data_IF_711730256371
#
_entry.id   IF_711730256371
#
_cell.length_a   1.000
_cell.length_b   1.000
_cell.length_c   1.000
_cell.angle_alpha   90.00
_cell.angle_beta   90.00
_cell.angle_gamma   90.00
#
_symmetry.space_group_name_H-M   'P 1'
#
loop_
_entity.id
_entity.type
_entity.pdbx_description
1 polymer ?
#
# COMPACT_ATOMS: atom_id res chain seq x y z
N UNK A 1 -17.52 15.46 -0.96
CA UNK A 1 -17.35 15.93 -2.60
C UNK A 1 -18.64 16.47 -2.74
N UNK A 2 -18.73 17.99 -3.15
CA UNK A 2 -19.58 18.29 -4.03
C UNK A 2 -19.14 19.25 -5.02
N UNK A 3 -19.15 19.05 -6.48
CA UNK A 3 -18.78 19.70 -7.37
C UNK A 3 -20.09 18.85 -9.00
N UNK A 4 -19.59 19.71 -10.00
CA UNK A 4 -20.33 19.48 -11.17
C UNK A 4 -19.09 18.70 -11.91
N UNK A 5 -20.29 17.36 -12.67
CA UNK A 5 -19.50 16.15 -13.37
C UNK A 5 -20.01 16.03 -14.52
N UNK A 6 -18.84 15.72 -15.70
CA UNK A 6 -19.18 15.43 -17.20
C UNK A 6 -19.43 13.95 -17.50
N UNK A 7 -20.64 13.37 -17.89
CA UNK A 7 -20.87 11.72 -18.01
C UNK A 7 -19.53 11.84 -19.47
N UNK A 8 -18.96 11.22 -19.27
CA UNK A 8 -17.58 10.57 -19.91
C UNK A 8 -18.06 8.76 -20.71
N UNK A 9 -19.09 8.38 -20.30
CA UNK A 9 -19.26 7.50 -21.37
C UNK A 9 -20.36 7.29 -22.90
N UNK A 10 -19.23 7.24 -23.84
CA UNK A 10 -19.91 6.96 -24.68
C UNK A 10 -21.52 6.60 -24.97
N UNK A 11 -21.22 5.26 -24.35
CA UNK A 11 -22.99 4.53 -24.88
C UNK A 11 -23.90 5.17 -23.73
N UNK A 12 -23.97 5.83 -23.33
CA UNK A 12 -24.84 6.41 -21.75
C UNK A 12 -24.18 5.80 -20.73
N UNK A 13 -24.13 6.09 -19.31
CA UNK A 13 -23.98 5.97 -18.25
C UNK A 13 -25.31 5.91 -17.11
N UNK A 14 -25.53 4.33 -16.42
CA UNK A 14 -26.80 4.23 -15.99
C UNK A 14 -26.41 4.74 -14.81
N UNK A 15 -27.64 6.03 -14.72
CA UNK A 15 -28.23 6.55 -13.14
C UNK A 15 -29.41 5.70 -12.15
N UNK A 16 -28.68 4.97 -11.10
CA UNK A 16 -29.28 4.01 -9.89
C UNK A 16 -29.80 4.83 -8.96
N UNK A 17 -30.92 3.87 -8.74
CA UNK A 17 -31.62 4.76 -7.27
C UNK A 17 -30.45 4.28 -6.11
N UNK A 18 -29.62 3.04 -6.00
CA UNK A 18 -28.51 3.17 -4.94
C UNK A 18 -27.53 2.32 -5.72
N UNK A 19 -26.27 1.96 -5.56
CA UNK A 19 -24.97 1.64 -5.52
C UNK A 19 -25.50 -0.20 -5.87
N UNK A 20 -25.27 -0.42 -7.71
CA UNK A 20 -25.85 -1.78 -7.80
C UNK A 20 -27.37 -1.98 -8.13
N UNK A 21 -28.11 -0.74 -7.59
CA UNK A 21 -29.54 -1.33 -7.33
C UNK A 21 -30.17 -0.56 -8.78
N UNK A 22 -31.58 -0.65 -8.78
CA UNK A 22 -32.19 -0.57 -10.03
C UNK A 22 -31.63 0.93 -10.96
N UNK A 23 -32.22 0.54 -12.07
CA UNK A 23 -31.91 1.61 -13.27
C UNK A 23 -32.69 2.40 -13.21
N UNK A 24 -32.60 3.97 -12.79
CA UNK A 24 -33.68 4.98 -12.97
C UNK A 24 -33.56 5.28 -14.68
N UNK A 25 -32.60 5.79 -15.14
CA UNK A 25 -32.18 6.01 -17.06
C UNK A 25 -30.99 6.33 -16.77
N UNK A 26 -30.49 6.53 -18.24
CA UNK A 26 -29.18 6.54 -18.65
C UNK A 26 -28.75 8.22 -18.86
N UNK A 27 -27.54 8.26 -18.19
CA UNK A 27 -27.49 9.96 -18.45
C UNK A 27 -26.55 10.03 -19.97
N UNK A 28 -26.53 10.77 -20.75
CA UNK A 28 -25.90 10.51 -22.04
C UNK A 28 -24.45 11.53 -22.34
N UNK A 29 -23.64 11.33 -22.97
CA UNK A 29 -22.57 11.72 -22.81
C UNK A 29 -22.02 12.96 -22.54
N UNK A 30 -21.46 13.66 -21.95
CA UNK A 30 -21.76 15.17 -21.66
C UNK A 30 -22.38 15.51 -21.07
N UNK A 31 -23.15 15.36 -21.03
CA UNK A 31 -24.29 15.45 -19.66
C UNK A 31 -23.55 15.61 -18.41
N UNK A 32 -23.85 17.02 -17.70
CA UNK A 32 -23.24 17.64 -16.21
C UNK A 32 -24.41 17.17 -15.32
N UNK A 33 -24.06 16.75 -14.45
CA UNK A 33 -24.21 16.13 -12.80
C UNK A 33 -23.64 17.10 -11.91
N UNK A 34 -24.83 17.09 -10.81
CA UNK A 34 -24.17 18.09 -9.56
C UNK A 34 -23.83 16.15 -8.43
N UNK A 35 -22.63 16.41 -8.03
CA UNK A 35 -21.66 15.32 -7.38
C UNK A 35 -22.60 15.91 -6.07
N UNK A 36 -22.60 15.14 -5.43
CA UNK A 36 -23.29 15.41 -3.49
C UNK A 36 -22.83 14.54 -2.66
N UNK A 37 -22.31 13.11 -3.16
CA UNK A 37 -21.39 12.77 -2.24
C UNK A 37 -20.57 11.42 -2.78
N UNK A 38 -19.68 10.62 -2.34
CA UNK A 38 -18.73 9.38 -2.76
C UNK A 38 -19.34 8.64 -1.80
N UNK A 39 -19.56 7.10 -2.37
CA UNK A 39 -19.95 6.19 -2.12
C UNK A 39 -19.45 4.94 -2.43
N UNK A 40 -18.25 4.26 -1.90
CA UNK A 40 -17.04 3.32 -2.64
C UNK A 40 -16.82 4.36 -4.47
N UNK A 41 -16.85 3.40 -5.51
CA UNK A 41 -16.91 3.37 -6.85
C UNK A 41 -18.23 4.23 -6.84
N UNK A 42 -19.09 4.59 -6.52
CA UNK A 42 -20.36 5.27 -6.94
C UNK A 42 -20.14 6.82 -6.26
N UNK A 43 -20.85 7.85 -7.38
CA UNK A 43 -21.19 9.06 -7.28
C UNK A 43 -22.46 9.43 -6.72
N UNK A 44 -22.75 9.91 -5.79
CA UNK A 44 -24.57 10.14 -5.28
C UNK A 44 -24.38 11.44 -5.97
N UNK A 45 -25.29 11.72 -7.02
CA UNK A 45 -25.59 12.65 -7.99
C UNK A 45 -26.66 13.09 -8.23
N UNK A 46 -26.94 14.61 -8.25
CA UNK A 46 -27.77 15.06 -8.63
C UNK A 46 -28.45 15.65 -9.99
N UNK A 47 -29.58 15.24 -11.16
CA UNK A 47 -29.43 15.47 -12.67
C UNK A 47 -31.15 15.65 -12.54
N UNK A 48 -31.04 16.98 -13.01
CA UNK A 48 -32.07 17.40 -12.88
C UNK A 48 -32.72 17.86 -11.39
N UNK A 49 -34.12 17.21 -11.28
CA UNK A 49 -34.72 17.41 -10.12
C UNK A 49 -34.41 15.88 -9.28
N UNK A 50 -33.89 14.76 -9.83
CA UNK A 50 -34.01 13.55 -9.48
C UNK A 50 -32.23 13.43 -9.15
N UNK A 51 -32.11 12.82 -7.78
CA UNK A 51 -31.14 12.21 -7.03
C UNK A 51 -31.00 10.82 -7.26
N UNK A 52 -29.71 10.51 -7.77
CA UNK A 52 -29.52 9.01 -7.85
C UNK A 52 -28.13 8.81 -7.64
N UNK A 53 -27.20 7.63 -8.43
CA UNK A 53 -25.98 7.00 -8.13
C UNK A 53 -25.46 6.69 -9.27
N UNK A 54 -24.12 7.04 -9.80
CA UNK A 54 -23.58 6.68 -10.98
C UNK A 54 -21.89 6.19 -10.36
N UNK A 55 -21.53 5.58 -11.41
CA UNK A 55 -20.30 4.94 -11.29
C UNK A 55 -19.35 6.06 -11.65
N UNK A 56 -18.31 5.48 -10.61
CA UNK A 56 -17.27 7.00 -10.93
C UNK A 56 -16.64 7.76 -11.17
N UNK A 57 -16.18 6.54 -12.23
CA UNK A 57 -14.64 6.27 -13.17
C UNK A 57 -15.46 6.80 -14.60
N UNK A 58 -16.69 7.16 -14.57
CA UNK A 58 -17.25 7.56 -15.95
C UNK A 58 -18.08 9.18 -15.41
N UNK A 59 -17.45 9.83 -14.62
CA UNK A 59 -17.77 10.91 -14.72
C UNK A 59 -16.01 11.72 -14.46
N UNK A 60 -16.00 12.97 -15.47
CA UNK A 60 -14.86 14.03 -15.13
C UNK A 60 -15.72 15.17 -14.97
N UNK A 61 -14.63 15.02 -13.58
CA UNK A 61 -14.93 16.27 -12.68
C UNK A 61 -14.72 17.52 -12.66
N UNK A 62 -15.21 18.27 -13.15
CA UNK A 62 -14.88 19.66 -13.59
C UNK A 62 -15.16 20.49 -12.30
N UNK A 63 -13.92 20.75 -11.51
CA UNK A 63 -13.87 21.47 -10.46
C UNK A 63 -14.52 22.64 -10.62
N UNK A 64 -15.81 23.65 -10.52
CA UNK A 64 -15.66 24.60 -10.07
C UNK A 64 -14.56 25.82 -9.67
N UNK A 65 -14.82 26.89 -10.53
CA UNK A 65 -13.13 27.89 -9.80
C UNK A 65 -13.56 28.26 -8.43
N UNK A 66 -12.38 28.18 -7.62
CA UNK A 66 -11.93 28.19 -6.10
C UNK A 66 -12.90 29.45 -5.64
N UNK A 67 -13.48 30.26 -6.39
CA UNK A 67 -13.27 31.32 -5.41
C UNK A 67 -14.56 31.47 -4.66
N UNK A 68 -15.02 30.68 -3.95
CA UNK A 68 -16.30 31.13 -2.63
C UNK A 68 -15.64 30.02 -1.98
N UNK A 69 -15.07 28.62 -1.96
CA UNK A 69 -14.60 27.91 -0.98
C UNK A 69 -14.02 27.79 -0.68
N UNK A 70 -12.45 28.51 -1.03
CA UNK A 70 -10.80 28.96 -0.64
C UNK A 70 -10.76 29.79 0.33
N UNK A 71 -11.75 30.53 0.62
CA UNK A 71 -11.77 31.31 2.18
C UNK A 71 -10.99 30.56 3.55
N UNK A 72 -11.47 29.30 3.46
CA UNK A 72 -10.74 28.35 4.43
C UNK A 72 -9.84 27.67 4.08
N UNK A 73 -8.53 27.90 4.17
CA UNK A 73 -7.03 26.83 4.37
C UNK A 73 -7.36 26.03 5.08
N UNK A 74 -6.27 24.79 5.04
CA UNK A 74 -6.37 23.92 6.13
C UNK A 74 -6.52 24.10 7.43
N UNK A 75 -7.04 23.26 8.07
CA UNK A 75 -7.32 23.93 9.40
C UNK A 75 -8.33 22.53 10.26
N UNK A 76 -8.48 22.56 11.65
CA UNK A 76 -8.70 22.17 12.53
C UNK A 76 -10.20 21.97 12.59
N UNK A 77 -11.29 21.21 13.06
CA UNK A 77 -12.52 21.47 13.73
C UNK A 77 -12.28 20.60 14.94
N UNK A 78 -11.80 21.05 16.12
CA UNK A 78 -12.09 20.36 17.09
C UNK A 78 -10.80 18.79 16.73
N UNK A 79 -10.70 17.68 16.91
CA UNK A 79 -9.82 16.99 16.53
C UNK A 79 -9.70 16.84 15.02
N UNK A 80 -10.59 16.93 13.92
CA UNK A 80 -10.78 16.62 12.64
C UNK A 80 -10.01 17.67 11.82
N UNK A 81 -9.06 17.24 11.32
CA UNK A 81 -8.03 17.94 10.16
C UNK A 81 -8.66 18.02 8.86
N UNK A 82 -9.47 19.29 8.12
CA UNK A 82 -9.93 19.76 7.33
C UNK A 82 -8.87 20.38 5.65
N UNK A 83 -9.71 19.63 4.42
CA UNK A 83 -8.63 20.38 3.55
C UNK A 83 -9.75 21.55 3.63
N UNK A 84 -9.61 22.17 2.33
CA UNK A 84 -10.13 23.59 1.91
C UNK A 84 -11.44 23.43 1.38
N UNK A 85 -11.32 22.30 1.02
CA UNK A 85 -13.15 22.09 0.46
C UNK A 85 -13.71 21.55 1.40
N UNK A 86 -12.87 21.51 2.47
CA UNK A 86 -14.38 20.93 3.68
C UNK A 86 -13.64 18.94 4.30
N UNK A 87 -13.55 18.40 3.41
CA UNK A 87 -12.94 17.18 3.44
C UNK A 87 -12.06 17.19 4.69
N UNK A 88 -12.58 16.09 5.39
CA UNK A 88 -12.73 15.72 6.78
C UNK A 88 -10.99 14.78 6.10
N UNK A 89 -9.68 14.73 6.16
CA UNK A 89 -9.06 13.86 5.86
C UNK A 89 -8.39 13.23 7.01
N UNK A 90 -8.52 13.55 8.24
CA UNK A 90 -7.13 12.89 9.27
C UNK A 90 -8.01 13.56 10.68
N UNK A 91 -7.20 13.09 11.57
CA UNK A 91 -7.58 13.29 13.16
C UNK A 91 -6.22 13.67 13.53
N UNK A 92 -6.61 14.91 14.61
CA UNK A 92 -5.37 15.61 15.35
C UNK A 92 -4.84 14.75 16.46
N UNK A 93 -3.41 14.18 16.19
CA UNK A 93 -3.27 13.65 17.77
C UNK A 93 -1.14 14.18 17.66
N UNK A 94 -0.90 14.71 19.26
CA UNK A 94 0.38 15.49 19.62
C UNK A 94 0.46 16.66 18.47
N UNK A 95 1.80 16.80 17.89
CA UNK A 95 2.46 17.48 16.97
C UNK A 95 1.96 17.26 15.33
N UNK A 96 1.19 16.15 15.50
CA UNK A 96 0.68 15.99 13.80
C UNK A 96 -0.82 15.24 13.49
N UNK A 97 -1.28 14.55 12.50
CA UNK A 97 -2.40 13.92 12.50
C UNK A 97 -2.10 12.55 12.18
N UNK A 98 -3.27 11.98 11.84
CA UNK A 98 -3.17 10.22 11.25
C UNK A 98 -4.52 9.87 10.95
N UNK A 99 -4.21 9.47 9.83
CA UNK A 99 -5.58 8.22 8.90
C UNK A 99 -5.16 7.05 9.34
N UNK A 100 -5.80 6.21 9.50
CA UNK A 100 -5.81 4.56 9.82
C UNK A 100 -6.21 4.26 7.81
N UNK A 101 -6.96 4.51 7.52
CA UNK A 101 -7.33 4.62 5.92
C UNK A 101 -8.47 3.12 6.02
N UNK A 102 -8.63 2.91 5.04
CA UNK A 102 -9.97 1.44 4.99
C UNK A 102 -9.52 0.87 3.94
N UNK A 103 -8.68 0.95 2.63
CA UNK A 103 -8.63 0.17 1.53
C UNK A 103 -7.23 -0.79 1.58
N UNK A 104 -7.56 -2.39 1.85
CA UNK A 104 -6.79 -3.12 2.10
C UNK A 104 -5.56 -3.42 1.14
N UNK A 105 -4.65 -4.11 0.85
CA UNK A 105 -4.33 -4.64 -0.43
C UNK A 105 -5.00 -5.51 -1.06
N UNK A 106 -5.51 -6.48 -0.22
CA UNK A 106 -6.20 -7.27 -0.96
C UNK A 106 -7.78 -7.33 -1.15
N UNK A 107 -8.54 -6.26 -0.53
CA UNK A 107 -9.50 -5.09 -1.27
C UNK A 107 -9.44 -4.64 -2.73
N UNK A 108 -7.95 -4.07 -2.53
CA UNK A 108 -7.63 -3.62 -3.75
C UNK A 108 -7.36 -4.15 -5.11
N UNK A 109 -6.80 -5.28 -5.07
CA UNK A 109 -5.94 -6.44 -5.84
C UNK A 109 -7.53 -6.82 -6.30
N UNK A 110 -8.17 -7.32 -5.48
CA UNK A 110 -9.39 -8.36 -5.86
C UNK A 110 -10.47 -7.81 -6.97
N UNK A 111 -10.55 -5.78 -6.47
CA UNK A 111 -11.55 -5.04 -7.25
C UNK A 111 -10.91 -4.30 -8.94
N UNK A 112 -9.90 -4.69 -8.73
CA UNK A 112 -8.46 -4.27 -9.45
C UNK A 112 -7.23 -4.96 -10.73
N UNK A 113 -7.75 -6.21 -10.73
CA UNK A 113 -7.33 -7.84 -11.25
C UNK A 113 -6.61 -7.40 -12.51
N UNK A 114 -7.48 -6.31 -13.52
CA UNK A 114 -6.87 -6.11 -15.06
C UNK A 114 -5.54 -5.27 -14.80
N UNK A 115 -5.78 -4.16 -13.36
CA UNK A 115 -4.31 -3.06 -13.44
C UNK A 115 -3.16 -4.16 -13.16
N UNK A 116 -2.98 -5.25 -12.52
CA UNK A 116 -2.23 -5.66 -12.01
C UNK A 116 -1.80 -7.80 -13.54
N UNK A 117 -2.59 -7.89 -14.68
CA UNK A 117 -2.70 -8.99 -15.47
C UNK A 117 -0.50 -8.64 -16.08
N UNK A 118 0.11 -8.10 -15.62
CA UNK A 118 1.28 -8.07 -16.09
C UNK A 118 2.26 -9.06 -14.84
N UNK A 119 1.45 -8.99 -13.60
CA UNK A 119 2.37 -9.68 -12.35
C UNK A 119 1.70 -11.28 -12.26
N UNK A 120 2.79 -12.10 -11.76
CA UNK A 120 2.64 -13.37 -11.72
C UNK A 120 1.40 -13.48 -10.45
N UNK A 121 0.49 -14.45 -10.64
CA UNK A 121 -0.63 -14.24 -9.92
C UNK A 121 -0.25 -14.48 -8.29
N UNK A 122 0.95 -15.71 -8.00
CA UNK A 122 0.95 -15.87 -7.26
C UNK A 122 1.92 -15.20 -6.24
N UNK A 123 2.49 -13.98 -6.71
CA UNK A 123 3.04 -12.53 -6.04
C UNK A 123 1.70 -12.29 -5.46
N UNK A 124 0.62 -11.98 -6.21
CA UNK A 124 -0.62 -11.60 -5.84
C UNK A 124 -1.01 -12.33 -4.68
N UNK A 125 -1.12 -13.43 -4.47
CA UNK A 125 -1.20 -14.42 -3.46
C UNK A 125 -0.89 -14.03 -2.25
N UNK A 126 0.13 -14.12 -2.47
CA UNK A 126 1.21 -13.89 -1.42
C UNK A 126 0.80 -11.84 -0.75
N UNK A 127 0.67 -11.04 -1.44
CA UNK A 127 0.47 -9.71 -0.98
C UNK A 127 -0.78 -10.00 -0.24
N UNK A 128 -1.30 -10.71 -0.88
CA UNK A 128 -3.41 -10.94 -0.41
C UNK A 128 -2.56 -11.37 0.96
N UNK A 129 -2.13 -12.59 1.04
CA UNK A 129 -2.05 -13.08 2.48
C UNK A 129 -1.39 -12.53 3.95
N UNK A 130 -0.37 -11.37 2.95
CA UNK A 130 0.65 -10.54 4.11
C UNK A 130 -0.23 -9.36 4.66
N UNK A 131 -1.95 -8.74 3.65
CA UNK A 131 -2.54 -7.90 3.62
C UNK A 131 -3.40 -7.29 4.90
N UNK A 132 -3.98 -8.79 5.45
CA UNK A 132 -4.16 -8.66 6.93
C UNK A 132 -3.37 -8.22 7.98
N UNK A 133 -2.01 -8.75 7.78
CA UNK A 133 -1.29 -7.51 8.90
C UNK A 133 -0.84 -6.66 8.84
N UNK A 134 -1.13 -5.95 7.34
CA UNK A 134 -0.69 -4.72 7.18
C UNK A 134 -1.40 -3.42 6.95
N UNK A 135 -1.15 -2.52 6.98
CA UNK A 135 -1.80 -0.74 7.14
C UNK A 135 -2.57 -0.58 5.66
N UNK A 136 -3.38 0.52 5.85
CA UNK A 136 -4.36 0.86 4.25
C UNK A 136 -3.53 1.41 3.65
N UNK A 137 -3.94 1.84 2.22
CA UNK A 137 -2.89 2.23 1.05
C UNK A 137 -3.27 3.77 1.48
N UNK A 138 -3.61 4.59 2.03
CA UNK A 138 -3.85 5.80 2.24
C UNK A 138 -3.92 6.11 3.65
N UNK A 139 -3.40 5.46 4.54
CA UNK A 139 -3.12 5.29 5.47
C UNK A 139 -2.05 6.35 5.92
N UNK A 140 -1.92 7.37 6.47
CA UNK A 140 -0.99 8.31 7.05
C UNK A 140 -0.91 8.77 8.64
N UNK A 141 0.25 8.93 9.22
CA UNK A 141 0.88 9.57 10.17
C UNK A 141 1.96 10.51 10.42
N UNK A 142 1.67 11.41 10.76
CA UNK A 142 2.76 12.44 11.13
C UNK A 142 2.91 13.02 12.03
N UNK A 143 2.70 12.12 13.43
CA UNK A 143 3.20 12.79 14.97
C UNK A 143 3.93 12.00 15.62
N UNK A 144 5.04 11.17 14.58
CA UNK A 144 6.15 10.40 15.79
C UNK A 144 7.12 10.68 15.17
N UNK A 145 8.76 10.40 15.22
CA UNK A 145 9.94 10.73 14.73
C UNK A 145 10.32 10.15 13.50
N UNK A 146 9.43 10.13 12.80
CA UNK A 146 9.62 9.10 11.13
C UNK A 146 8.71 10.85 10.38
N UNK A 147 8.15 11.87 10.81
CA UNK A 147 7.57 13.22 10.53
C UNK A 147 6.68 12.95 9.61
N UNK A 148 6.68 11.83 8.85
CA UNK A 148 5.60 11.50 7.61
C UNK A 148 5.88 9.90 7.70
N UNK A 149 4.57 9.62 7.44
CA UNK A 149 4.35 7.47 7.03
C UNK A 149 3.42 7.92 6.29
N UNK A 150 3.43 6.68 5.20
CA UNK A 150 2.05 6.56 4.40
C UNK A 150 1.96 5.30 3.99
N UNK A 151 1.04 4.77 3.68
CA UNK A 151 0.74 3.36 3.31
C UNK A 151 0.92 2.11 3.48
N UNK A 152 0.81 1.35 3.45
CA UNK A 152 0.50 -0.23 3.48
C UNK A 152 1.36 -0.75 4.66
N UNK A 153 2.81 -0.46 4.50
CA UNK A 153 3.98 -0.72 5.41
C UNK A 153 4.52 0.38 6.03
N UNK A 154 3.46 1.41 6.38
CA UNK A 154 3.67 2.86 7.24
C UNK A 154 5.21 3.29 6.40
N UNK A 155 5.32 3.56 5.45
CA UNK A 155 7.16 3.89 4.38
C UNK A 155 7.12 5.34 5.20
N UNK A 156 8.54 5.21 5.54
CA UNK A 156 9.42 6.80 6.18
C UNK A 156 9.81 7.23 5.64
N UNK A 157 9.81 9.19 6.15
CA UNK A 157 10.51 9.92 5.95
C UNK A 157 11.84 10.08 6.50
N UNK A 158 12.26 8.76 6.94
CA UNK A 158 13.48 8.12 7.82
C UNK A 158 12.97 9.53 8.92
N UNK A 159 13.97 8.52 10.28
CA UNK A 159 13.71 9.07 11.67
C UNK A 159 15.59 10.20 11.47
N UNK A 160 15.13 10.76 12.61
CA UNK A 160 16.31 11.97 12.57
C UNK A 160 16.46 12.55 11.07
N UNK A 161 18.01 12.53 11.12
CA UNK A 161 18.37 12.71 10.03
C UNK A 161 18.78 12.24 8.87
N UNK A 162 18.52 10.26 9.61
CA UNK A 162 18.41 9.39 7.93
C UNK A 162 17.19 9.50 7.23
N UNK A 163 17.98 9.07 5.84
CA UNK A 163 17.25 8.70 4.88
C UNK A 163 15.58 8.03 5.25
N UNK A 164 14.48 7.94 3.75
CA UNK A 164 13.71 6.99 4.32
C UNK A 164 13.29 6.33 3.09
N UNK A 165 11.80 5.22 3.37
CA UNK A 165 11.87 4.68 2.33
C UNK A 165 10.70 4.69 1.42
N UNK A 166 9.91 5.86 2.28
CA UNK A 166 9.15 6.46 1.43
C UNK A 166 9.62 7.71 0.41
N UNK A 167 10.49 8.18 0.22
CA UNK A 167 11.32 9.05 -1.19
C UNK A 167 11.68 7.82 -2.23
N UNK A 168 11.69 6.72 -1.50
CA UNK A 168 12.24 5.24 -2.49
C UNK A 168 10.88 4.42 -3.35
N UNK A 169 9.43 4.89 -2.61
CA UNK A 169 8.66 4.79 -2.89
C UNK A 169 8.33 5.63 -3.87
N UNK A 170 8.27 6.96 -3.67
CA UNK A 170 8.15 7.97 -4.29
C UNK A 170 8.64 7.90 -5.67
N UNK A 171 9.97 7.72 -5.85
CA UNK A 171 11.22 7.74 -6.97
C UNK A 171 10.35 6.28 -7.88
N UNK A 172 9.75 4.91 -7.38
CA UNK A 172 9.16 4.30 -8.10
C UNK A 172 8.19 4.97 -8.60
N UNK A 173 7.45 5.69 -7.94
CA UNK A 173 6.54 7.00 -9.20
C UNK A 173 6.29 7.36 -10.08
N UNK A 174 7.36 8.31 -9.83
CA UNK A 174 7.84 9.13 -10.66
C UNK A 174 8.57 8.59 -11.66
N UNK A 175 9.24 7.31 -11.66
CA UNK A 175 9.80 6.43 -12.49
C UNK A 175 8.64 5.99 -13.71
N UNK A 176 7.62 5.28 -13.04
CA UNK A 176 6.87 4.41 -13.81
C UNK A 176 5.58 5.36 -14.23
N UNK A 177 4.97 6.21 -13.37
CA UNK A 177 4.17 7.19 -13.94
C UNK A 177 4.25 8.74 -13.36
N UNK A 178 4.97 9.83 -14.28
CA UNK A 178 5.68 10.82 -13.90
C UNK A 178 4.34 11.54 -14.04
N UNK A 179 3.12 11.79 -14.64
CA UNK A 179 2.04 12.25 -14.40
C UNK A 179 1.01 12.39 -12.65
N UNK A 180 1.13 11.20 -12.29
CA UNK A 180 1.03 11.28 -11.13
C UNK A 180 2.04 11.35 -10.13
N UNK A 181 3.25 11.54 -9.98
CA UNK A 181 4.04 12.23 -9.54
C UNK A 181 3.78 13.71 -9.53
N UNK A 182 3.25 13.99 -10.54
CA UNK A 182 3.32 15.58 -10.90
C UNK A 182 2.39 16.36 -10.54
N UNK A 183 1.38 15.40 -10.63
CA UNK A 183 -0.44 15.97 -10.01
C UNK A 183 -0.35 15.55 -8.43
N UNK A 184 0.06 15.19 -7.94
CA UNK A 184 0.14 14.69 -6.08
C UNK A 184 0.98 15.44 -5.54
N UNK A 185 2.61 15.09 -6.22
CA UNK A 185 3.71 15.81 -5.71
C UNK A 185 4.47 16.91 -5.79
N UNK A 186 5.18 16.53 -7.41
CA UNK A 186 5.75 17.78 -8.11
C UNK A 186 5.09 18.87 -8.22
N UNK A 187 4.51 19.32 -8.44
CA UNK A 187 3.40 20.47 -8.84
C UNK A 187 3.34 21.43 -7.75
N UNK A 188 3.52 20.93 -6.67
CA UNK A 188 3.44 21.52 -5.31
C UNK A 188 4.42 21.75 -4.34
N UNK A 189 5.88 21.51 -5.11
CA UNK A 189 6.99 22.13 -4.98
C UNK A 189 7.88 20.62 -4.18
N UNK A 190 6.94 19.40 -3.53
CA UNK A 190 7.94 17.73 -3.43
C UNK A 190 8.55 17.40 -4.26
N UNK A 191 9.83 17.24 -4.30
CA UNK A 191 10.68 16.01 -5.18
C UNK A 191 11.31 14.84 -4.04
N UNK A 192 11.87 13.91 -4.74
CA UNK A 192 12.75 12.70 -3.90
C UNK A 192 14.63 13.52 -4.69
N UNK A 193 15.03 12.44 -3.85
CA UNK A 193 16.51 12.70 -3.72
C UNK A 193 17.65 11.46 -3.38
N UNK A 194 18.76 11.62 -4.04
CA UNK A 194 19.56 10.57 -3.35
C UNK A 194 19.51 8.89 -3.13
N UNK A 195 18.25 8.80 -3.69
CA UNK A 195 17.09 7.43 -3.54
C UNK A 195 18.13 6.56 -4.48
N UNK A 196 18.82 5.09 -3.51
CA UNK A 196 19.73 4.23 -3.62
C UNK A 196 19.46 2.75 -2.78
N UNK A 197 19.64 1.84 -3.19
CA UNK A 197 19.88 0.64 -3.06
C UNK A 197 19.15 -0.55 -3.68
N UNK A 198 18.63 -1.80 -2.92
CA UNK A 198 17.88 -2.21 -3.12
C UNK A 198 16.76 -2.44 -2.43
N UNK A 199 16.55 -2.33 -1.08
CA UNK A 199 15.80 -1.78 -0.59
C UNK A 199 15.65 0.04 -0.21
N UNK A 200 15.53 0.57 -1.71
CA UNK A 200 15.11 2.15 -1.76
C UNK A 200 14.85 2.90 -0.70
N UNK A 201 16.11 3.29 -0.36
CA UNK A 201 15.94 4.92 0.86
C UNK A 201 16.16 6.11 -0.10
N UNK A 202 16.42 7.76 0.41
CA UNK A 202 16.24 8.48 -0.45
C UNK A 202 15.89 9.95 1.01
N UNK A 203 16.26 11.18 0.09
CA UNK A 203 15.28 12.77 1.06
C UNK A 203 14.22 13.20 0.32
N UNK A 204 13.68 13.75 0.90
CA UNK A 204 12.50 14.55 -0.19
C UNK A 204 13.04 15.76 -0.49
N UNK A 205 13.05 16.44 -1.43
CA UNK A 205 12.92 17.76 -1.49
C UNK A 205 11.79 18.83 -1.33
N UNK A 206 11.92 19.89 -0.92
CA UNK A 206 10.97 20.94 -1.00
C UNK A 206 11.65 22.72 -1.41
N UNK A 207 10.66 22.83 -2.45
CA UNK A 207 11.04 24.12 -3.35
C UNK A 207 12.55 24.34 -3.68
N UNK A 208 13.27 22.44 -4.37
CA UNK A 208 14.54 22.83 -4.44
C UNK A 208 15.35 22.56 -3.38
N UNK A 209 15.09 22.47 -2.10
CA UNK A 209 15.46 22.48 -0.68
C UNK A 209 15.55 20.91 -0.46
N UNK A 210 16.67 20.37 -0.36
CA UNK A 210 16.95 18.83 0.47
C UNK A 210 16.81 18.85 2.01
N UNK A 211 15.79 18.25 2.06
CA UNK A 211 15.44 18.20 3.85
C UNK A 211 16.62 16.70 4.49
N UNK A 212 17.44 17.34 4.77
CA UNK A 212 18.64 16.72 5.44
C UNK A 212 18.67 16.49 6.89
N UNK A 213 18.13 17.25 7.62
CA UNK A 213 17.97 17.42 9.19
C UNK A 213 16.46 17.14 9.32
N UNK A 214 16.33 16.45 10.93
CA UNK A 214 15.14 16.42 11.87
C UNK A 214 14.53 17.80 11.58
N UNK A 215 15.31 19.10 11.84
CA UNK A 215 14.25 20.25 11.43
C UNK A 215 13.66 20.56 10.31
N UNK A 216 14.11 20.10 9.38
CA UNK A 216 13.87 20.49 8.28
C UNK A 216 12.43 19.75 8.03
N UNK A 217 12.55 18.57 8.12
CA UNK A 217 11.70 17.31 8.41
C UNK A 217 10.19 17.91 8.97
N UNK A 218 10.26 18.59 9.42
CA UNK A 218 9.04 19.07 10.67
C UNK A 218 7.73 19.95 9.42
N UNK A 219 8.69 20.32 8.87
CA UNK A 219 7.81 20.78 7.02
C UNK A 219 6.74 19.70 6.94
N UNK A 220 7.16 18.54 6.99
CA UNK A 220 6.86 17.49 6.24
C UNK A 220 5.19 16.89 7.44
N UNK A 221 4.76 17.55 8.64
CA UNK A 221 4.13 17.07 9.48
C UNK A 221 2.78 17.84 9.10
N UNK A 222 3.09 18.84 8.35
CA UNK A 222 1.73 19.95 7.50
C UNK A 222 0.56 19.31 6.88
N UNK A 223 -0.46 19.81 7.23
CA UNK A 223 -1.76 19.05 7.16
C UNK A 223 -1.85 19.63 5.64
N UNK A 224 -1.30 20.32 4.64
CA UNK A 224 -1.10 20.05 3.17
C UNK A 224 -0.43 18.93 2.70
N UNK A 225 0.61 18.49 3.18
CA UNK A 225 1.39 17.14 3.22
C UNK A 225 0.77 15.98 3.41
N UNK A 226 0.47 16.02 4.40
CA UNK A 226 -0.77 14.75 5.08
C UNK A 226 -1.88 14.85 4.41
N UNK A 227 -2.28 15.53 3.74
CA UNK A 227 -3.79 15.58 2.72
C UNK A 227 -3.30 14.72 0.96
N UNK A 228 -1.62 15.59 0.85
CA UNK A 228 -1.67 15.53 -0.53
C UNK A 228 -1.27 13.47 -0.30
N UNK A 229 -0.41 13.19 0.42
CA UNK A 229 -0.19 11.77 0.77
C UNK A 229 -1.35 10.92 1.08
N UNK A 230 -2.25 11.67 1.32
CA UNK A 230 -3.77 10.91 1.55
C UNK A 230 -4.29 10.65 0.62
N UNK A 231 -4.27 11.73 -0.33
CA UNK A 231 -5.26 11.65 -1.76
C UNK A 231 -4.41 11.16 -2.35
N UNK A 232 -3.34 10.81 -2.58
CA UNK A 232 -1.94 9.73 -3.21
C UNK A 232 -2.67 8.31 -3.17
N UNK A 233 -3.21 8.12 -1.99
CA UNK A 233 -3.19 7.09 -1.29
C UNK A 233 -4.72 6.45 -2.02
N UNK A 234 -5.62 7.65 -2.57
CA UNK A 234 -6.64 6.93 -3.04
C UNK A 234 -6.86 6.65 -4.94
N UNK A 235 -5.37 6.96 -5.26
CA UNK A 235 -4.91 7.16 -6.89
C UNK A 235 -4.53 5.26 -7.00
N UNK A 236 -5.12 4.86 -8.19
CA UNK A 236 -4.83 3.60 -8.41
C UNK A 236 -3.44 3.08 -9.03
N UNK A 237 -2.60 4.18 -9.70
CA UNK A 237 -1.14 4.42 -9.56
C UNK A 237 -0.55 4.35 -8.79
N UNK A 238 -0.63 5.18 -7.26
CA UNK A 238 -0.33 5.27 -6.40
C UNK A 238 -0.37 3.68 -5.34
N UNK A 239 -1.46 3.35 -5.54
CA UNK A 239 -1.75 2.26 -4.86
C UNK A 239 -0.84 1.42 -5.62
N UNK A 240 -1.20 0.28 -6.98
CA UNK A 240 -0.51 -0.26 -7.31
C UNK A 240 1.31 -0.28 -6.97
N UNK A 241 1.67 1.26 -7.13
CA UNK A 241 2.98 1.14 -7.27
C UNK A 241 3.70 0.51 -5.47
N UNK A 242 2.40 0.89 -4.62
CA UNK A 242 3.09 0.61 -2.86
C UNK A 242 2.62 -0.63 -2.99
N UNK A 243 2.37 -1.62 -3.90
CA UNK A 243 2.29 -3.05 -3.78
C UNK A 243 3.43 -3.66 -4.59
N UNK A 244 4.27 -3.21 -5.63
CA UNK A 244 5.02 -3.15 -6.18
C UNK A 244 6.37 -2.75 -5.72
N UNK A 245 6.66 -1.84 -5.11
CA UNK A 245 7.62 -2.06 -3.59
C UNK A 245 7.40 -2.48 -2.53
N UNK A 246 6.12 -2.81 -2.15
CA UNK A 246 6.08 -4.51 -1.20
C UNK A 246 6.53 -5.88 -1.50
N UNK A 247 6.61 -5.71 -2.81
CA UNK A 247 6.43 -7.41 -3.67
C UNK A 247 8.06 -7.26 -4.08
N UNK A 248 8.80 -5.78 -4.20
CA UNK A 248 10.07 -5.70 -4.79
C UNK A 248 11.22 -6.50 -3.39
N UNK A 249 10.63 -6.26 -2.04
CA UNK A 249 11.19 -6.87 -0.86
C UNK A 249 11.35 -8.17 -0.99
N UNK A 250 11.10 -9.38 -1.55
CA UNK A 250 10.83 -10.42 -1.87
C UNK A 250 12.30 -10.92 -2.75
N UNK A 251 12.68 -9.84 -3.63
CA UNK A 251 14.16 -9.60 -4.87
C UNK A 251 15.32 -10.10 -4.03
N UNK A 252 15.25 -8.89 -2.38
CA UNK A 252 16.10 -9.20 -1.16
C UNK A 252 16.71 -9.94 -0.69
N UNK A 253 15.78 -11.28 -0.82
CA UNK A 253 15.99 -12.75 0.45
C UNK A 253 15.75 -13.91 -0.58
N UNK A 254 14.69 -13.85 -1.63
CA UNK A 254 14.30 -15.13 -2.05
C UNK A 254 15.58 -15.77 -2.94
N UNK A 255 15.95 -14.83 -4.05
CA UNK A 255 16.82 -15.40 -4.66
C UNK A 255 18.48 -14.36 -4.55
N UNK A 256 18.62 -13.79 -3.72
CA UNK A 256 19.68 -13.12 -3.29
C UNK A 256 21.07 -13.97 -3.24
N UNK A 257 21.89 -14.53 -4.19
CA UNK A 257 23.20 -15.24 -3.49
C UNK A 257 24.13 -14.70 -2.01
N UNK A 258 23.37 -13.02 -1.91
CA UNK A 258 24.25 -13.24 -0.31
C UNK A 258 22.89 -13.75 0.68
N UNK A 259 22.07 -14.21 0.79
CA UNK A 259 21.65 -14.60 1.78
C UNK A 259 21.34 -16.21 1.94
N UNK A 260 22.10 -17.04 0.66
CA UNK A 260 22.19 -18.26 0.65
C UNK A 260 22.11 -18.60 2.24
N UNK A 261 21.46 -20.17 2.01
CA UNK A 261 22.11 -20.96 3.81
C UNK A 261 22.38 -22.51 2.79
N UNK A 262 23.90 -22.30 3.19
CA UNK A 262 24.73 -23.33 2.52
C UNK A 262 24.78 -22.90 0.66
N UNK A 263 24.61 -23.93 0.70
CA UNK A 263 25.20 -23.54 -1.00
C UNK A 263 23.65 -23.47 -1.92
N UNK A 264 22.52 -23.38 -1.28
CA UNK A 264 21.32 -23.13 -1.49
C UNK A 264 20.77 -22.12 -1.36
N UNK A 265 19.88 -20.93 -2.54
CA UNK A 265 18.92 -19.89 -2.49
C UNK A 265 17.49 -19.96 -1.20
N UNK A 266 17.14 -19.15 -0.76
CA UNK A 266 15.94 -19.46 0.48
C UNK A 266 14.82 -19.74 -0.50
N UNK A 267 14.31 -19.43 -1.94
CA UNK A 267 13.66 -20.09 -2.97
C UNK A 267 13.49 -21.73 -2.99
N UNK A 268 14.99 -22.46 -2.67
CA UNK A 268 14.50 -23.50 -2.97
C UNK A 268 14.15 -24.36 -1.62
N UNK A 269 14.27 -23.77 -0.96
CA UNK A 269 13.85 -24.55 0.53
C UNK A 269 12.40 -24.16 1.05
N UNK A 270 12.02 -22.97 0.66
CA UNK A 270 10.91 -22.28 0.67
C UNK A 270 10.16 -22.27 -0.70
N UNK A 271 8.82 -22.87 -1.02
CA UNK A 271 8.02 -22.28 -2.79
C UNK A 271 6.35 -22.63 -2.43
N UNK A 272 6.08 -22.17 -0.72
CA UNK A 272 4.78 -22.22 -1.12
C UNK A 272 4.15 -20.78 -0.84
N UNK A 273 3.37 -19.97 -1.04
CA UNK A 273 2.99 -18.93 -1.36
C UNK A 273 2.73 -18.57 0.31
N UNK A 274 2.34 -19.35 1.38
CA UNK A 274 2.33 -18.92 2.55
C UNK A 274 3.49 -19.07 3.08
N UNK A 275 4.48 -19.83 3.28
CA UNK A 275 6.35 -20.18 3.32
C UNK A 275 6.69 -18.34 2.72
N UNK A 276 6.62 -17.88 1.50
CA UNK A 276 6.93 -17.10 1.05
C UNK A 276 6.11 -15.37 1.81
N UNK A 277 5.10 -15.55 2.20
CA UNK A 277 4.11 -14.49 2.66
C UNK A 277 4.69 -14.45 4.16
N UNK A 278 5.08 -15.96 4.91
CA UNK A 278 5.89 -15.87 6.57
C UNK A 278 7.16 -14.81 6.42
N UNK A 279 8.07 -15.00 5.52
CA UNK A 279 9.08 -14.37 4.93
C UNK A 279 8.92 -13.34 4.62
N UNK A 280 8.37 -12.99 4.17
CA UNK A 280 8.11 -11.45 3.87
C UNK A 280 7.20 -10.81 4.88
N UNK A 281 6.40 -11.17 5.67
CA UNK A 281 5.83 -10.46 6.59
C UNK A 281 6.86 -10.01 7.61
N UNK A 282 8.42 -11.06 8.08
CA UNK A 282 9.22 -10.56 9.13
C UNK A 282 9.93 -10.45 8.65
N UNK A 283 9.98 -9.88 7.06
CA UNK A 283 11.17 -8.80 6.11
C UNK A 283 10.53 -7.41 6.52
N UNK A 284 9.38 -7.36 6.58
CA UNK A 284 9.04 -6.17 6.60
C UNK A 284 9.32 -5.37 7.54
N UNK A 285 8.52 -6.21 8.89
CA UNK A 285 9.12 -6.41 10.25
C UNK A 285 10.32 -5.48 11.05
N UNK A 286 11.16 -6.92 10.58
CA UNK A 286 12.40 -6.83 10.61
C UNK A 286 13.59 -7.58 9.37
N UNK A 287 13.68 -6.38 8.61
CA UNK A 287 14.55 -7.52 7.08
C UNK A 287 15.70 -8.20 7.61
N UNK A 288 16.80 -7.47 9.03
CA UNK A 288 17.53 -8.76 9.16
C UNK A 288 17.54 -9.48 10.14
N UNK A 289 16.42 -9.84 10.35
CA UNK A 289 16.47 -11.01 11.18
C UNK A 289 16.11 -12.42 9.84
N UNK A 290 15.17 -12.15 8.83
CA UNK A 290 15.25 -13.27 7.84
C UNK A 290 15.87 -14.19 7.88
N UNK A 291 17.71 -13.65 7.28
CA UNK A 291 18.03 -14.55 7.09
C UNK A 291 18.97 -16.06 7.96
N UNK A 292 18.66 -14.92 9.49
CA UNK A 292 19.30 -15.44 10.69
C UNK A 292 18.25 -17.23 11.10
N UNK A 293 17.19 -16.08 11.36
CA UNK A 293 15.76 -16.93 11.75
C UNK A 293 15.47 -18.24 10.78
N UNK A 294 15.64 -18.15 9.70
CA UNK A 294 15.27 -19.25 8.15
C UNK A 294 16.96 -20.20 8.44
N UNK A 295 18.07 -19.82 8.41
CA UNK A 295 19.51 -20.89 8.64
C UNK A 295 18.86 -21.60 9.85
N UNK A 296 18.65 -20.72 10.99
CA UNK A 296 18.56 -22.49 12.32
C UNK A 296 17.81 -23.25 11.77
N UNK A 297 16.63 -22.87 11.31
CA UNK A 297 15.42 -23.60 11.02
C UNK A 297 15.88 -24.84 9.97
N UNK A 298 16.32 -24.10 9.08
CA UNK A 298 16.80 -25.14 8.24
C UNK A 298 17.75 -26.04 8.51
N UNK A 299 19.08 -25.44 9.46
CA UNK A 299 20.02 -26.55 10.08
C UNK A 299 19.36 -27.19 10.73
N UNK A 300 18.56 -26.84 11.91
CA UNK A 300 17.69 -28.09 12.63
C UNK A 300 16.94 -29.29 11.18
N UNK A 301 15.94 -28.83 10.65
CA UNK A 301 15.51 -30.14 9.77
C UNK A 301 16.81 -30.48 9.14
N UNK A 302 17.61 -30.43 8.51
CA UNK A 302 18.52 -31.00 7.68
C UNK A 302 19.52 -31.98 8.98
N UNK A 303 19.54 -31.33 9.85
CA UNK A 303 19.90 -32.48 10.60
C UNK A 303 19.28 -33.54 11.13
N UNK A 304 17.93 -33.08 11.10
CA UNK A 304 17.04 -33.85 11.56
C UNK A 304 16.52 -35.41 10.45
N UNK A 305 17.05 -34.71 9.22
CA UNK A 305 16.67 -35.66 7.76
C UNK A 305 18.09 -35.73 7.39
N UNK A 306 19.05 -36.23 8.32
CA UNK A 306 20.87 -36.21 7.95
C UNK A 306 20.82 -35.86 6.35
N UNK A 307 20.29 -35.21 5.77
CA UNK A 307 20.61 -34.29 4.25
C UNK A 307 20.69 -33.16 3.99
N UNK A 308 21.26 -32.26 3.19
CA UNK A 308 20.95 -30.97 2.86
C UNK A 308 19.89 -30.72 0.97
N UNK A 309 19.02 -32.04 1.45
CA UNK A 309 18.32 -31.78 -0.24
C UNK A 309 17.24 -31.14 -0.56
N UNK A 310 16.75 -30.07 -0.51
CA UNK A 310 15.92 -29.10 -0.79
C UNK A 310 14.65 -29.54 -1.55
N UNK A 311 15.91 -29.91 -3.03
CA UNK A 311 14.81 -30.26 -3.93
C UNK A 311 13.95 -31.59 -4.08
N UNK A 312 14.44 -32.48 -3.24
CA UNK A 312 13.70 -33.49 -2.99
C UNK A 312 12.62 -33.33 -2.02
N UNK A 313 12.08 -32.45 -1.13
CA UNK A 313 11.33 -32.48 -0.05
C UNK A 313 9.82 -32.20 -1.28
N UNK A 314 8.77 -32.58 -0.48
CA UNK A 314 7.28 -32.51 -0.43
C UNK A 314 6.88 -31.24 0.55
N UNK A 315 5.73 -31.55 0.34
CA UNK A 315 4.82 -30.79 1.17
C UNK A 315 4.35 -30.38 2.71
N UNK A 316 5.05 -31.79 3.24
CA UNK A 316 5.47 -32.20 4.41
C UNK A 316 7.00 -31.64 5.16
N UNK A 317 8.03 -31.63 4.71
CA UNK A 317 9.28 -31.23 4.61
C UNK A 317 9.17 -29.84 5.12
N UNK A 318 8.84 -29.23 3.84
CA UNK A 318 8.54 -27.61 3.90
C UNK A 318 7.47 -26.87 4.76
N UNK A 319 6.55 -28.02 5.33
CA UNK A 319 5.50 -27.24 6.31
C UNK A 319 6.46 -27.80 7.62
N UNK A 320 7.30 -28.86 8.16
CA UNK A 320 7.68 -28.91 8.87
C UNK A 320 8.63 -27.69 9.36
N UNK A 321 9.70 -27.24 8.17
CA UNK A 321 10.42 -26.21 8.16
C UNK A 321 9.88 -25.05 8.43
N UNK A 322 9.13 -24.31 7.79
CA UNK A 322 7.78 -23.66 8.40
C UNK A 322 7.50 -23.11 9.73
N UNK A 323 7.32 -24.14 10.54
CA UNK A 323 6.65 -24.82 11.28
C UNK A 323 8.04 -24.60 12.97
N UNK A 324 9.81 -24.94 12.38
CA UNK A 324 10.92 -24.77 12.65
C UNK A 324 10.85 -23.44 12.76
N UNK A 325 10.77 -22.37 11.53
CA UNK A 325 11.19 -20.99 11.51
C UNK A 325 10.31 -20.24 12.22
N UNK A 326 8.88 -20.83 12.58
CA UNK A 326 7.67 -20.05 13.20
C UNK A 326 7.77 -20.16 14.91
N UNK A 327 9.20 -21.01 15.03
CA UNK A 327 9.29 -21.33 16.87
C UNK A 327 10.27 -20.65 16.92
N UNK A 328 11.57 -19.87 16.24
CA UNK A 328 12.61 -19.24 16.34
C UNK A 328 12.03 -17.41 16.15
N UNK A 329 11.07 -17.60 15.04
CA UNK A 329 10.64 -16.17 14.70
C UNK A 329 9.54 -15.53 15.87
N UNK A 330 9.01 -16.29 16.64
CA UNK A 330 8.60 -15.63 17.58
C UNK A 330 9.45 -15.33 18.81
N UNK A 331 10.46 -16.03 18.75
CA UNK A 331 11.54 -15.11 19.84
C UNK A 331 12.44 -14.21 19.63
N UNK A 332 11.93 -13.65 18.00
CA UNK A 332 12.79 -12.62 17.69
C UNK A 332 12.18 -11.54 17.94
N UNK A 333 12.17 -9.96 17.87
CA UNK A 333 12.33 -8.96 18.41
C UNK A 333 10.96 -8.45 17.72
N UNK A 334 10.51 -9.22 16.51
CA UNK A 334 9.33 -9.41 15.87
C UNK A 334 8.04 -9.05 16.57
N UNK A 335 7.43 -7.59 16.64
CA UNK A 335 5.98 -7.33 17.31
C UNK A 335 4.69 -8.52 16.71
N UNK A 336 4.22 -8.34 17.69
CA UNK A 336 2.75 -9.76 17.20
C UNK A 336 2.89 -10.96 16.43
N UNK A 337 4.36 -11.37 16.74
CA UNK A 337 4.82 -12.48 15.52
C UNK A 337 4.04 -13.91 15.53
N UNK A 338 3.68 -13.97 17.09
CA UNK A 338 2.41 -15.17 16.67
C UNK A 338 0.80 -14.99 15.78
N UNK A 339 0.22 -13.89 16.52
CA UNK A 339 -0.81 -13.34 15.97
C UNK A 339 -0.72 -13.11 14.28
N UNK A 340 0.27 -12.19 13.91
CA UNK A 340 0.46 -12.14 12.54
C UNK A 340 0.93 -13.61 11.77
N UNK A 341 1.62 -14.44 12.40
CA UNK A 341 1.95 -15.78 11.91
C UNK A 341 0.23 -16.40 11.40
N UNK A 342 -0.78 -16.58 12.28
CA UNK A 342 -1.85 -16.77 12.32
C UNK A 342 -2.70 -15.81 11.37
N UNK A 343 -2.67 -14.85 10.97
CA UNK A 343 -3.48 -13.74 10.33
C UNK A 343 -2.88 -14.65 8.36
N UNK A 344 -2.08 -14.64 8.66
CA UNK A 344 -1.65 -15.13 7.15
C UNK A 344 -1.76 -16.77 6.93
N UNK A 345 -1.86 -17.27 8.31
CA UNK A 345 -2.32 -18.75 7.55
C UNK A 345 -3.88 -18.84 7.67
N UNK A 346 -4.81 -18.26 7.96
CA UNK A 346 -6.00 -17.48 8.04
C UNK A 346 -6.50 -17.05 6.65
N UNK A 347 -5.34 -16.75 6.05
CA UNK A 347 -5.60 -16.17 4.38
C UNK A 347 -5.72 -17.72 3.58
N UNK A 348 -4.79 -18.49 3.51
CA UNK A 348 -4.57 -19.77 3.19
C UNK A 348 -6.23 -20.42 3.48
N UNK A 349 -6.97 -20.31 4.42
CA UNK A 349 -8.25 -21.02 5.20
C UNK A 349 -9.08 -20.39 4.49
N UNK A 350 -8.87 -19.39 4.03
CA UNK A 350 -9.83 -18.23 3.01
C UNK A 350 -9.38 -18.45 1.81
N UNK A 351 -8.55 -19.27 0.98
CA UNK A 351 -8.34 -19.57 -0.51
C UNK A 351 -7.44 -18.66 -1.12
N UNK A 352 -6.73 -17.75 0.08
CA UNK A 352 -6.34 -16.51 -0.72
C UNK A 352 -5.06 -16.91 -1.12
N UNK A 353 -4.13 -17.66 -0.59
CA UNK A 353 -2.86 -18.05 -0.79
C UNK A 353 -2.99 -19.41 -0.32
N UNK A 354 -1.72 -20.63 -1.31
CA UNK A 354 -2.04 -21.70 -0.76
C UNK A 354 -0.28 -21.81 -0.16
N UNK A 355 -0.42 -23.28 0.46
CA UNK A 355 0.38 -23.81 1.59
C UNK A 355 0.84 -24.89 0.82
N UNK A 356 0.85 -24.92 -0.54
CA UNK A 356 1.47 -26.19 -1.12
C UNK A 356 2.61 -26.04 -2.33
N UNK A 357 3.94 -26.83 -2.03
CA UNK A 357 4.86 -26.85 -2.23
C UNK A 357 5.02 -26.54 -3.64
N UNK A 358 5.66 -25.50 -3.87
CA UNK A 358 5.54 -25.02 -5.80
C UNK A 358 4.68 -24.08 -5.88
N UNK A 359 3.64 -23.55 -5.05
CA UNK A 359 2.63 -22.74 -5.34
C UNK A 359 2.97 -21.50 -5.53
N UNK A 360 4.29 -21.14 -5.21
CA UNK A 360 4.56 -19.44 -5.28
C UNK A 360 5.58 -19.67 -6.81
N UNK A 361 5.59 -19.52 -7.69
CA UNK A 361 6.37 -18.92 -8.36
C UNK A 361 6.61 -17.44 -9.37
N UNK A 362 6.80 -17.02 -8.06
CA UNK A 362 7.56 -15.39 -8.88
C UNK A 362 8.39 -15.12 -8.56
#
# INVERSE_FOLDING_TARGET
>A
MSGVGTVLADSGLNFRESPGGPRISVLPRGAEVEILGTDGDWYRVRFGERTGFVFSRFIDVELEPEDDRAAAGFRFAGSDALAPDGTVFARKFRKGVFNFGRTSIAAFVQSNQALFADLAPSLLRVMEAVSANEGKLEAINTWDSAFLTFGVFQWTAGTGNSAGELPGLLERVKRDSPDAFERHFRRHGLDVTGVAGRLPRGRFMLDGTTLETAAQKERLRSLDWAYRFWRAGHDDVVRRAQIEHAIARIDDFYRDPRKKIGDHFVADYVTSEYGVALLLDQHVNRPGHVPRTLAQAVARITNELGEDRPETWDFAEEHRLLQAYLERRHQTSMTDSRKRAQETLSAVGQGLASDQRGSFTG
#
